data_IF_239054632975
#
_entry.id   IF_239054632975
#
_cell.length_a   1.000
_cell.length_b   1.000
_cell.length_c   1.000
_cell.angle_alpha   90.00
_cell.angle_beta   90.00
_cell.angle_gamma   90.00
#
_symmetry.space_group_name_H-M   'P 1'
#
loop_
_entity.id
_entity.type
_entity.pdbx_description
1 polymer ?
#
# COMPACT_ATOMS: atom_id res chain seq x y z
N UNK A 1 -6.93 20.10 -7.74
CA UNK A 1 -6.98 18.87 -7.48
C UNK A 1 -8.24 17.99 -6.83
N UNK A 2 -8.77 17.14 -7.45
CA UNK A 2 -9.99 16.47 -7.03
C UNK A 2 -9.33 15.08 -6.29
N UNK A 3 -10.30 14.93 -5.30
CA UNK A 3 -9.77 13.69 -4.80
C UNK A 3 -10.48 12.63 -5.15
N UNK A 4 -9.98 11.57 -6.37
CA UNK A 4 -10.63 10.63 -7.46
C UNK A 4 -11.58 9.54 -6.33
N UNK A 5 -10.30 9.33 -5.12
CA UNK A 5 -11.67 8.09 -4.29
C UNK A 5 -12.40 8.77 -3.83
N UNK A 6 -12.98 9.80 -2.85
CA UNK A 6 -13.84 10.26 -2.50
C UNK A 6 -14.68 10.59 -3.51
N UNK A 7 -14.81 11.12 -4.83
CA UNK A 7 -16.13 12.03 -5.69
C UNK A 7 -15.17 11.42 -6.85
N UNK A 8 -15.77 9.97 -7.20
CA UNK A 8 -15.46 9.25 -8.54
C UNK A 8 -15.91 9.81 -9.66
N UNK A 9 -17.80 10.01 -8.84
CA UNK A 9 -18.95 10.53 -10.40
C UNK A 9 -18.24 12.05 -10.39
N UNK A 10 -18.22 12.87 -9.82
CA UNK A 10 -17.42 14.22 -9.79
C UNK A 10 -16.45 14.31 -11.02
N UNK A 11 -15.21 13.05 -10.71
CA UNK A 11 -14.21 12.73 -11.79
C UNK A 11 -14.56 12.66 -13.17
N UNK A 12 -15.72 11.53 -13.35
CA UNK A 12 -15.97 11.01 -14.39
C UNK A 12 -16.79 12.65 -15.52
N UNK A 13 -17.73 13.03 -14.69
CA UNK A 13 -18.50 13.73 -14.98
C UNK A 13 -17.50 14.81 -15.65
N UNK A 14 -16.59 15.18 -15.25
CA UNK A 14 -15.79 16.45 -15.89
C UNK A 14 -14.91 15.85 -16.96
N UNK A 15 -14.84 14.82 -16.74
CA UNK A 15 -13.69 14.09 -17.89
C UNK A 15 -14.42 13.79 -18.96
N UNK A 16 -15.89 13.96 -18.87
CA UNK A 16 -16.44 13.50 -19.96
C UNK A 16 -17.25 14.95 -20.70
N UNK A 17 -17.25 15.84 -19.79
CA UNK A 17 -17.17 17.39 -20.49
C UNK A 17 -16.04 17.82 -20.79
N UNK A 18 -14.32 17.38 -20.44
CA UNK A 18 -13.40 17.77 -21.04
C UNK A 18 -12.26 16.83 -21.78
N UNK A 19 -13.39 16.18 -21.86
CA UNK A 19 -12.47 14.98 -23.01
C UNK A 19 -11.04 14.61 -23.26
N UNK A 20 -10.32 14.30 -21.82
CA UNK A 20 -8.60 14.25 -21.80
C UNK A 20 -8.15 13.21 -22.43
N UNK A 21 -7.54 13.30 -23.12
CA UNK A 21 -6.72 12.45 -23.65
C UNK A 21 -5.71 11.42 -22.41
N UNK A 22 -5.61 12.51 -21.95
CA UNK A 22 -3.87 11.72 -20.03
C UNK A 22 -4.47 12.33 -18.99
N UNK A 23 -4.54 11.18 -18.27
CA UNK A 23 -5.40 11.74 -17.23
C UNK A 23 -3.84 11.23 -15.99
N UNK A 24 -4.14 12.73 -15.54
CA UNK A 24 -3.03 12.33 -13.75
C UNK A 24 -3.24 12.15 -12.52
N UNK A 25 -3.83 10.53 -12.00
CA UNK A 25 -3.88 10.18 -10.88
C UNK A 25 -2.84 10.48 -9.93
N UNK A 26 -2.85 11.44 -8.50
CA UNK A 26 -2.36 11.28 -8.13
C UNK A 26 -2.76 10.56 -6.53
N UNK A 27 -2.24 9.08 -6.33
CA UNK A 27 -3.38 8.75 -4.95
C UNK A 27 -2.17 8.67 -4.04
N UNK A 28 -2.51 9.71 -3.81
CA UNK A 28 -1.60 10.72 -2.77
C UNK A 28 -1.67 9.47 -1.35
N UNK A 29 -0.16 9.30 -0.55
CA UNK A 29 0.44 8.18 0.49
C UNK A 29 -0.63 7.52 0.84
N UNK A 30 -0.22 6.30 0.98
CA UNK A 30 -0.91 5.27 1.69
C UNK A 30 -2.18 4.58 1.94
N UNK A 31 -2.64 4.71 0.43
CA UNK A 31 -3.68 3.90 0.08
C UNK A 31 -3.45 2.50 -0.17
N UNK A 32 -4.05 1.42 0.34
CA UNK A 32 -4.12 -0.15 -0.21
C UNK A 32 -3.38 -0.26 -1.50
N UNK A 33 -3.12 -0.94 -2.13
CA UNK A 33 -2.40 -1.17 -3.87
C UNK A 33 -4.29 -1.80 -4.11
N UNK A 34 -5.39 -2.94 -3.34
CA UNK A 34 -6.58 -2.65 -3.95
C UNK A 34 -7.30 -2.03 -4.24
N UNK A 35 -7.78 -1.05 -3.54
CA UNK A 35 -8.80 0.29 -4.02
C UNK A 35 -8.08 0.78 -4.95
N UNK A 36 -6.59 1.14 -5.18
CA UNK A 36 -5.91 2.16 -5.92
C UNK A 36 -6.46 0.79 -7.26
N UNK A 37 -6.28 -0.14 -7.64
CA UNK A 37 -6.19 -1.03 -8.66
C UNK A 37 -7.50 -1.00 -8.98
N UNK A 38 -8.64 -0.81 -8.21
CA UNK A 38 -9.84 -1.24 -8.63
C UNK A 38 -10.85 0.55 -8.81
N UNK A 39 -9.90 1.59 -8.43
CA UNK A 39 -10.21 3.11 -9.04
C UNK A 39 -9.88 2.74 -10.07
N UNK A 40 -8.52 2.37 -10.80
CA UNK A 40 -8.13 2.49 -12.05
C UNK A 40 -8.74 1.90 -12.96
N UNK A 41 -8.90 0.48 -13.13
CA UNK A 41 -9.92 -0.03 -13.99
C UNK A 41 -10.89 0.21 -14.25
N UNK A 42 -11.80 1.31 -12.79
CA UNK A 42 -13.08 1.62 -13.08
C UNK A 42 -13.01 3.27 -13.67
N UNK A 43 -11.56 3.56 -13.51
CA UNK A 43 -11.37 4.93 -14.28
C UNK A 43 -10.99 4.76 -15.88
N UNK A 44 -10.46 3.77 -16.36
CA UNK A 44 -10.11 3.10 -17.45
C UNK A 44 -11.25 2.75 -18.32
N UNK A 45 -12.14 1.82 -17.53
CA UNK A 45 -13.15 1.27 -18.29
C UNK A 45 -14.53 3.02 -18.74
N UNK A 46 -14.84 3.79 -18.03
CA UNK A 46 -15.60 4.71 -17.47
C UNK A 46 -15.13 6.19 -18.81
N UNK A 47 -13.77 6.41 -18.74
CA UNK A 47 -13.08 7.74 -19.08
C UNK A 47 -12.98 7.84 -20.40
N UNK A 48 -12.79 6.49 -21.08
CA UNK A 48 -11.71 6.12 -22.38
C UNK A 48 -10.92 7.23 -22.40
N UNK A 49 -10.15 6.84 -21.92
CA UNK A 49 -8.55 7.53 -21.41
C UNK A 49 -7.52 6.89 -22.27
N UNK A 50 -6.47 7.57 -23.43
CA UNK A 50 -5.76 7.20 -24.00
C UNK A 50 -4.51 6.32 -22.90
N UNK A 51 -3.98 7.32 -21.89
CA UNK A 51 -2.91 7.20 -20.61
C UNK A 51 -3.62 7.83 -19.44
N UNK A 52 -3.33 6.46 -18.31
CA UNK A 52 -3.99 7.12 -17.06
C UNK A 52 -2.23 7.14 -16.18
N UNK A 53 -1.51 8.06 -15.84
CA UNK A 53 -0.43 7.94 -15.09
C UNK A 53 -0.71 7.74 -13.61
N UNK A 54 -0.17 7.00 -13.11
CA UNK A 54 -0.75 6.76 -11.70
C UNK A 54 0.69 6.91 -10.35
N UNK A 55 0.93 8.08 -9.69
CA UNK A 55 1.90 7.77 -9.06
C UNK A 55 1.30 7.38 -7.08
N UNK A 56 1.72 5.80 -7.77
CA UNK A 56 1.85 5.01 -6.11
C UNK A 56 2.99 3.82 -6.49
N UNK A 57 3.57 3.79 -5.00
CA UNK A 57 4.55 3.21 -4.84
C UNK A 57 4.93 1.83 -4.60
N UNK A 58 3.18 1.13 -4.01
CA UNK A 58 2.86 -0.35 -3.70
C UNK A 58 2.69 -0.44 -4.94
N UNK A 59 1.97 -0.60 -6.08
CA UNK A 59 1.67 -0.54 -7.22
C UNK A 59 2.86 -0.57 -8.18
N UNK A 60 4.02 0.27 -7.93
CA UNK A 60 5.54 0.38 -8.87
C UNK A 60 6.39 -0.71 -7.77
N UNK A 61 6.64 -1.09 -7.12
CA UNK A 61 7.03 -2.18 -6.69
C UNK A 61 6.23 -3.17 -6.84
N UNK A 62 5.32 -3.75 -6.72
CA UNK A 62 4.42 -4.60 -7.18
C UNK A 62 4.44 -5.16 -9.07
N UNK A 63 4.83 -3.92 -9.88
CA UNK A 63 5.36 -4.16 -10.64
C UNK A 63 6.61 -4.39 -11.52
N UNK A 64 7.75 -4.08 -10.01
CA UNK A 64 8.85 -4.37 -10.56
C UNK A 64 9.23 -5.89 -10.07
N UNK A 65 8.50 -6.14 -9.08
CA UNK A 65 8.65 -7.76 -8.70
C UNK A 65 8.26 -8.67 -10.02
N UNK A 66 6.95 -8.03 -10.70
CA UNK A 66 6.31 -8.85 -11.15
C UNK A 66 7.15 -8.83 -13.17
N UNK A 67 7.88 -8.17 -13.19
CA UNK A 67 8.79 -7.34 -14.29
C UNK A 67 10.13 -8.63 -13.94
N UNK A 68 10.62 -8.59 -12.95
CA UNK A 68 11.74 -9.74 -12.50
C UNK A 68 11.31 -10.72 -12.37
N UNK A 69 10.15 -11.89 -12.19
CA UNK A 69 9.56 -12.80 -12.36
C UNK A 69 9.52 -13.04 -14.00
N UNK A 70 9.08 -12.48 -14.67
CA UNK A 70 8.63 -12.60 -15.91
C UNK A 70 10.06 -12.59 -16.78
N UNK A 71 11.16 -11.92 -16.22
CA UNK A 71 12.92 -12.19 -16.76
C UNK A 71 13.22 -13.45 -16.34
N UNK A 72 12.91 -14.08 -15.06
CA UNK A 72 13.19 -15.37 -14.73
C UNK A 72 12.64 -16.41 -15.51
N UNK A 73 11.10 -16.13 -16.00
CA UNK A 73 10.31 -17.58 -16.90
C UNK A 73 10.77 -17.07 -17.79
N UNK A 74 11.00 -16.19 -18.82
CA UNK A 74 11.77 -15.94 -20.53
C UNK A 74 13.06 -17.01 -19.86
N UNK A 75 14.01 -16.75 -18.80
CA UNK A 75 15.28 -17.58 -18.79
C UNK A 75 14.95 -18.82 -18.51
N UNK A 76 14.10 -19.45 -18.19
CA UNK A 76 13.34 -20.80 -17.65
C UNK A 76 12.96 -20.89 -19.07
N UNK A 77 12.11 -20.49 -19.79
CA UNK A 77 11.29 -21.13 -21.11
C UNK A 77 12.65 -21.22 -22.50
N UNK A 78 13.96 -20.29 -22.58
CA UNK A 78 15.03 -20.25 -23.20
C UNK A 78 15.77 -21.65 -23.13
N UNK A 79 15.55 -22.57 -21.53
CA UNK A 79 16.01 -23.43 -21.05
C UNK A 79 15.66 -25.00 -21.38
N UNK A 80 14.04 -24.46 -22.02
CA UNK A 80 13.34 -25.97 -21.70
C UNK A 80 13.73 -26.72 -23.15
N UNK A 81 13.69 -28.09 -23.23
CA UNK A 81 14.19 -28.73 -24.58
C UNK A 81 12.92 -28.09 -25.71
N UNK A 82 13.76 -27.81 -27.11
CA UNK A 82 12.84 -27.53 -28.13
C UNK A 82 11.36 -28.36 -28.32
N UNK A 83 11.16 -29.77 -27.98
CA UNK A 83 10.56 -30.15 -28.16
C UNK A 83 9.05 -30.26 -27.60
N UNK A 84 9.60 -29.33 -26.36
CA UNK A 84 8.05 -29.09 -25.41
C UNK A 84 7.40 -27.94 -25.87
N UNK A 85 7.26 -26.84 -27.10
CA UNK A 85 6.85 -25.89 -26.92
C UNK A 85 5.46 -25.96 -28.19
N UNK A 86 5.39 -27.08 -28.53
CA UNK A 86 4.22 -27.04 -29.85
C UNK A 86 2.82 -27.21 -28.90
N UNK A 87 2.34 -27.14 -27.66
CA UNK A 87 1.42 -26.88 -27.24
C UNK A 87 0.58 -26.20 -26.49
N UNK A 88 1.47 -24.70 -26.82
CA UNK A 88 0.47 -23.76 -25.87
C UNK A 88 0.38 -22.31 -26.80
N UNK A 89 -0.61 -22.56 -27.45
CA UNK A 89 -1.21 -21.46 -28.49
C UNK A 89 -2.82 -21.29 -28.28
N UNK A 90 -3.52 -20.82 -27.46
CA UNK A 90 -5.08 -20.39 -27.86
C UNK A 90 -5.36 -19.47 -27.11
N UNK A 91 -5.46 -17.88 -27.29
CA UNK A 91 -6.96 -17.09 -27.27
C UNK A 91 -6.64 -16.53 -26.07
N UNK A 92 -6.21 -15.52 -25.56
CA UNK A 92 -5.59 -14.59 -24.49
C UNK A 92 -7.04 -13.70 -24.66
N UNK A 93 -7.75 -13.54 -23.82
CA UNK A 93 -8.68 -12.42 -23.67
C UNK A 93 -7.83 -10.95 -23.57
N UNK A 94 -8.66 -10.32 -23.92
CA UNK A 94 -7.83 -8.65 -23.86
C UNK A 94 -7.66 -8.34 -22.93
N UNK A 95 -5.82 -8.27 -23.48
CA UNK A 95 -4.02 -8.67 -22.32
C UNK A 95 -4.92 -7.61 -21.63
N UNK A 96 -5.04 -6.35 -21.36
CA UNK A 96 -5.61 -5.43 -20.42
C UNK A 96 -6.60 -5.37 -19.80
N UNK A 97 -7.47 -6.30 -19.50
CA UNK A 97 -8.20 -6.40 -18.72
C UNK A 97 -7.86 -8.07 -17.63
N UNK A 98 -6.92 -8.48 -19.08
CA UNK A 98 -6.18 -9.98 -18.13
C UNK A 98 -5.06 -9.40 -16.98
N UNK A 99 -4.19 -8.43 -17.81
CA UNK A 99 -3.07 -7.79 -17.03
C UNK A 99 -3.77 -7.17 -15.57
N UNK A 100 -4.87 -6.39 -15.43
CA UNK A 100 -5.75 -5.74 -14.29
C UNK A 100 -6.07 -6.86 -13.58
N UNK A 101 -6.81 -7.72 -13.86
CA UNK A 101 -6.95 -8.96 -12.80
C UNK A 101 -5.98 -9.47 -12.15
N UNK A 102 -4.82 -9.75 -13.10
CA UNK A 102 -3.71 -10.78 -12.54
C UNK A 102 -2.52 -9.94 -11.65
N UNK A 103 -2.95 -8.46 -11.84
CA UNK A 103 -2.19 -7.72 -10.73
C UNK A 103 -2.99 -7.42 -9.48
N UNK A 104 -4.26 -7.47 -9.92
CA UNK A 104 -5.63 -7.30 -8.75
C UNK A 104 -5.30 -8.56 -7.53
N UNK A 105 -5.06 -9.80 -8.12
CA UNK A 105 -4.95 -11.33 -8.00
C UNK A 105 -3.20 -11.40 -7.28
N UNK A 106 -2.80 -10.55 -7.57
CA UNK A 106 -1.15 -10.53 -6.93
C UNK A 106 -1.36 -9.70 -5.67
N UNK A 107 -1.80 -8.34 -5.88
CA UNK A 107 -1.85 -7.65 -4.39
C UNK A 107 -2.81 -8.50 -3.60
N UNK A 108 -3.89 -8.88 -4.25
CA UNK A 108 -5.08 -9.61 -3.07
C UNK A 108 -4.45 -11.06 -2.35
N UNK A 109 -3.38 -11.77 -3.20
CA UNK A 109 -2.71 -12.89 -2.88
C UNK A 109 -1.75 -12.54 -1.63
N UNK A 110 -0.85 -11.62 -2.06
CA UNK A 110 -0.25 -10.40 -0.83
C UNK A 110 -1.29 -10.31 0.47
N UNK A 111 -2.66 -10.29 -0.14
CA UNK A 111 -3.20 -9.53 1.17
C UNK A 111 -3.65 -10.68 2.28
N UNK A 112 -3.86 -11.80 1.41
CA UNK A 112 -4.76 -13.45 1.72
C UNK A 112 -3.65 -14.19 2.29
N UNK A 113 -2.13 -14.40 2.08
CA UNK A 113 -1.59 -14.73 2.74
C UNK A 113 -1.16 -14.28 4.06
N UNK A 114 -1.62 -14.41 5.50
CA UNK A 114 -2.07 -13.74 6.64
C UNK A 114 -0.96 -12.98 6.92
N UNK A 115 -0.29 -11.87 6.64
CA UNK A 115 0.46 -10.99 6.71
C UNK A 115 0.59 -10.65 8.23
N UNK A 116 1.97 -10.92 9.10
CA UNK A 116 1.99 -10.59 10.43
C UNK A 116 1.98 -8.49 10.48
N UNK A 117 0.78 -8.25 11.36
CA UNK A 117 0.98 -7.27 11.60
C UNK A 117 2.35 -6.49 12.30
N UNK A 118 3.38 -6.63 11.11
CA UNK A 118 4.51 -5.78 11.70
C UNK A 118 4.69 -4.86 10.73
N UNK A 119 3.45 -4.53 10.12
CA UNK A 119 4.36 -2.98 9.35
C UNK A 119 3.69 -1.81 10.32
N UNK A 120 3.42 -1.73 11.50
CA UNK A 120 3.16 -0.39 12.14
C UNK A 120 4.66 0.33 12.10
N UNK A 121 5.44 -0.16 11.58
CA UNK A 121 6.60 0.85 11.49
C UNK A 121 6.44 1.87 10.37
N UNK A 122 5.88 1.16 8.80
CA UNK A 122 5.80 1.84 7.94
C UNK A 122 4.48 2.88 7.70
N UNK A 123 3.59 2.82 8.45
CA UNK A 123 2.18 3.57 8.65
C UNK A 123 2.44 4.84 9.14
N UNK A 124 3.58 5.34 9.78
CA UNK A 124 3.38 6.27 11.28
C UNK A 124 3.85 7.79 10.04
N UNK A 125 3.32 7.72 8.74
CA UNK A 125 3.64 8.96 8.06
C UNK A 125 3.02 10.59 8.23
N UNK A 126 2.26 10.49 9.35
CA UNK A 126 1.75 11.81 10.05
C UNK A 126 2.61 12.44 10.62
N UNK A 127 4.13 12.26 10.65
CA UNK A 127 4.60 12.93 11.97
C UNK A 127 5.24 14.34 11.67
N UNK A 128 5.23 15.26 11.00
CA UNK A 128 5.93 15.82 10.51
C UNK A 128 5.99 17.61 11.33
N UNK A 129 5.34 17.72 11.88
CA UNK A 129 4.89 18.64 13.12
C UNK A 129 5.80 18.36 14.42
N UNK A 130 7.28 19.75 14.62
CA UNK A 130 8.00 19.59 15.36
C UNK A 130 7.31 19.87 16.71
N UNK A 131 5.86 19.54 17.10
CA UNK A 131 5.54 19.33 18.70
C UNK A 131 5.03 18.28 18.80
N UNK A 132 5.90 17.38 19.62
CA UNK A 132 6.08 16.64 20.77
C UNK A 132 4.58 15.13 20.63
N UNK A 133 4.75 14.59 19.83
CA UNK A 133 3.83 13.36 19.67
C UNK A 133 4.05 12.54 20.24
N UNK A 134 2.83 12.25 21.47
CA UNK A 134 3.09 11.43 22.13
C UNK A 134 3.17 9.64 21.87
N UNK A 135 4.18 8.49 22.53
CA UNK A 135 4.33 7.67 21.99
C UNK A 135 2.65 6.70 22.02
N UNK A 136 2.27 6.04 21.15
CA UNK A 136 0.97 4.71 21.41
C UNK A 136 1.25 3.77 22.53
N UNK A 137 0.73 4.16 23.65
CA UNK A 137 1.01 3.12 24.93
C UNK A 137 0.54 1.71 24.70
N UNK A 138 -0.06 1.20 23.91
CA UNK A 138 -0.62 -0.33 23.65
C UNK A 138 0.28 -0.63 22.58
N UNK A 139 0.74 0.13 21.52
CA UNK A 139 1.99 -0.75 20.83
C UNK A 139 3.18 -0.71 21.49
N UNK A 140 3.20 0.04 22.49
CA UNK A 140 4.86 0.45 23.18
C UNK A 140 4.89 -0.36 24.61
N UNK A 141 4.10 -0.79 25.07
CA UNK A 141 3.88 -2.10 25.70
C UNK A 141 3.85 -3.64 24.70
N UNK A 142 3.27 -3.30 23.88
CA UNK A 142 2.84 -4.97 23.27
C UNK A 142 2.86 -5.33 22.07
N UNK A 143 3.52 -3.91 21.65
CA UNK A 143 4.18 -4.22 20.15
C UNK A 143 2.72 -4.29 18.98
N UNK A 144 1.65 -4.48 19.05
CA UNK A 144 0.46 -4.16 18.48
C UNK A 144 -0.29 -3.08 18.88
N UNK A 145 -0.84 -2.64 18.12
CA UNK A 145 -2.09 -1.53 17.95
C UNK A 145 -3.49 -1.29 17.44
N UNK A 146 -4.33 -1.56 18.24
CA UNK A 146 -5.78 -2.30 17.46
C UNK A 146 -6.06 -1.20 17.10
N UNK A 147 -6.08 0.18 16.47
CA UNK A 147 -6.62 1.07 16.35
C UNK A 147 -6.07 1.47 15.07
N UNK A 148 -6.50 1.23 13.77
CA UNK A 148 -6.74 1.77 12.64
C UNK A 148 -5.98 2.93 11.83
N UNK A 149 -6.03 3.79 12.67
CA UNK A 149 -5.54 5.22 12.23
C UNK A 149 -5.28 5.65 13.93
N UNK A 150 -4.06 5.18 14.15
CA UNK A 150 -3.33 5.63 15.53
C UNK A 150 -2.86 7.21 14.91
N UNK A 151 -3.00 8.11 15.79
CA UNK A 151 -2.51 9.42 15.46
C UNK A 151 -1.14 9.61 16.49
N UNK A 152 -0.90 8.28 17.30
CA UNK A 152 0.49 8.79 18.35
C UNK A 152 1.50 7.71 17.40
N UNK A 153 2.32 7.82 17.76
CA UNK A 153 4.04 7.31 17.27
C UNK A 153 3.96 5.80 17.84
N UNK A 154 3.84 5.03 16.82
CA UNK A 154 4.56 3.82 16.33
C UNK A 154 5.84 3.54 16.80
N UNK A 155 6.87 3.50 17.73
CA UNK A 155 7.81 2.96 17.49
C UNK A 155 8.42 1.61 18.10
N UNK A 156 9.35 0.76 17.75
CA UNK A 156 10.02 -0.28 18.27
C UNK A 156 10.83 -0.02 19.63
N UNK A 157 10.38 -0.88 20.44
CA UNK A 157 10.70 -1.12 21.99
C UNK A 157 12.74 -0.51 21.89
N UNK A 158 13.39 -1.03 21.04
CA UNK A 158 14.44 -0.45 20.87
C UNK A 158 14.88 0.45 20.69
N UNK A 159 13.65 1.51 19.79
CA UNK A 159 13.68 2.86 19.37
C UNK A 159 14.48 3.81 21.09
N UNK A 160 15.06 4.61 20.74
CA UNK A 160 15.64 5.25 22.04
C UNK A 160 14.35 6.53 22.39
N UNK A 161 13.83 6.78 21.63
CA UNK A 161 12.64 7.57 22.63
C UNK A 161 11.44 6.64 23.14
N UNK A 162 11.65 5.61 22.76
CA UNK A 162 10.51 4.40 23.38
C UNK A 162 11.81 4.23 24.59
N UNK A 163 12.65 3.68 24.62
CA UNK A 163 13.41 3.36 25.94
C UNK A 163 13.11 4.79 26.98
N UNK A 164 13.12 6.12 26.28
CA UNK A 164 13.36 7.25 27.31
C UNK A 164 12.03 7.10 27.98
N UNK A 165 11.08 7.12 26.76
CA UNK A 165 9.38 6.87 27.72
C UNK A 165 9.13 6.24 28.67
N UNK A 166 9.38 4.95 28.55
CA UNK A 166 9.69 3.66 29.50
C UNK A 166 10.34 4.25 30.78
N UNK A 167 11.28 4.81 30.85
CA UNK A 167 12.20 5.23 31.56
C UNK A 167 11.43 6.14 32.68
N UNK A 168 10.82 7.51 31.91
CA UNK A 168 9.81 8.33 32.17
C UNK A 168 8.94 8.03 33.15
N UNK A 169 8.13 6.69 32.27
CA UNK A 169 7.08 5.99 33.29
C UNK A 169 7.28 5.64 34.52
N UNK A 170 8.36 4.97 34.55
CA UNK A 170 9.13 3.62 35.91
C UNK A 170 9.10 5.06 37.45
N UNK A 171 9.82 5.87 36.46
CA UNK A 171 10.53 7.32 37.60
C UNK A 171 8.78 7.44 38.38
N UNK A 172 7.85 7.88 37.36
CA UNK A 172 6.63 8.53 37.66
C UNK A 172 5.76 7.45 38.45
N UNK A 173 6.15 6.08 38.24
CA UNK A 173 4.96 5.55 38.94
C UNK A 173 5.83 4.42 40.46
N UNK A 174 7.37 5.36 40.63
CA UNK A 174 7.60 5.25 41.74
C UNK A 174 7.48 6.14 42.70
N UNK A 175 7.65 7.56 42.02
CA UNK A 175 7.27 8.55 43.23
C UNK A 175 6.00 8.88 43.69
N UNK A 176 4.50 8.33 42.75
CA UNK A 176 2.99 8.41 43.25
C UNK A 176 3.50 7.00 44.71
N UNK A 177 3.80 5.74 44.62
CA UNK A 177 3.86 4.51 45.28
C UNK A 177 4.21 5.15 46.86
N UNK A 178 5.39 6.30 46.46
CA UNK A 178 6.06 6.88 48.31
C UNK A 178 5.02 7.34 48.81
N UNK A 179 3.75 8.07 48.24
CA UNK A 179 3.11 8.58 49.18
C UNK A 179 2.32 8.10 50.01
N UNK A 180 1.90 7.06 50.00
CA UNK A 180 0.92 6.26 50.91
C UNK A 180 1.63 5.46 52.47
N UNK A 181 3.30 5.55 52.53
CA UNK A 181 3.66 5.07 53.45
C UNK A 181 3.00 5.72 55.11
#
# INVERSE_FOLDING_TARGET
MIDALAHFSRVVRLAAELRPSVVFCDVGGNRDGATVTLLLARMQSELKVELTVVKNRALHRAALRHAARRRDRECMQKQLPLEASALVTNSLPDAEIFWATQLARAVLRDHNLGMPIDDCEELNIACDSEQERRLCFEFANTGRCTRRRCTFRHLPHEHPDAVADLARRKAQAESIGSTQG
#
